data_IF_223076950293
#
_entry.id   IF_223076950293
#
_cell.length_a   1.000
_cell.length_b   1.000
_cell.length_c   1.000
_cell.angle_alpha   90.00
_cell.angle_beta   90.00
_cell.angle_gamma   90.00
#
_symmetry.space_group_name_H-M   'P 1'
#
loop_
_entity.id
_entity.type
_entity.pdbx_description
1 polymer ?
#
# COMPACT_ATOMS: atom_id res chain seq x y z
N UNK A 1 13.65 14.30 -10.93
CA UNK A 1 12.78 12.03 -10.89
C UNK A 1 13.14 11.86 -9.18
N UNK A 2 11.91 11.53 -9.06
CA UNK A 2 11.44 9.85 -7.54
C UNK A 2 11.07 9.33 -7.91
N UNK A 3 11.17 7.97 -7.10
CA UNK A 3 10.76 6.97 -7.86
C UNK A 3 10.11 6.59 -6.89
N UNK A 4 8.44 6.57 -6.84
CA UNK A 4 7.55 6.50 -5.62
C UNK A 4 7.43 4.97 -5.20
N UNK A 5 7.50 4.77 -3.83
CA UNK A 5 7.49 3.23 -3.18
C UNK A 5 6.02 3.23 -3.49
N UNK A 6 5.24 2.90 -4.66
CA UNK A 6 4.25 2.08 -4.32
C UNK A 6 4.61 1.19 -5.82
N UNK A 7 3.55 0.45 -6.28
CA UNK A 7 4.37 -0.72 -7.22
C UNK A 7 2.52 -0.64 -8.15
N UNK A 8 2.89 -0.69 -9.59
CA UNK A 8 2.18 -0.49 -10.33
C UNK A 8 2.19 -1.92 -11.38
N UNK A 9 1.56 -3.13 -10.71
CA UNK A 9 2.27 -4.57 -11.34
C UNK A 9 1.17 -5.11 -12.27
N UNK A 10 0.23 -4.19 -12.58
CA UNK A 10 -1.62 -5.15 -13.45
C UNK A 10 -1.00 -4.48 -14.56
N UNK A 11 -1.84 -4.97 -16.06
CA UNK A 11 -1.31 -4.86 -16.85
C UNK A 11 -2.19 -4.79 -18.20
N UNK A 12 -2.25 -4.02 -19.21
CA UNK A 12 -3.14 -3.53 -20.26
C UNK A 12 -4.08 -2.45 -20.09
N UNK A 13 -5.42 -2.83 -19.71
CA UNK A 13 -6.56 -1.62 -19.31
C UNK A 13 -6.34 -0.93 -18.09
N UNK A 14 -6.18 -2.04 -17.41
CA UNK A 14 -6.15 -1.75 -15.71
C UNK A 14 -5.09 -0.92 -15.26
N UNK A 15 -3.19 -1.13 -16.14
CA UNK A 15 -2.44 -0.34 -15.82
C UNK A 15 -2.72 1.02 -16.10
N UNK A 16 -3.51 1.48 -17.62
CA UNK A 16 -3.65 2.50 -17.79
C UNK A 16 -4.32 3.28 -16.91
N UNK A 17 -5.31 2.71 -16.07
CA UNK A 17 -6.59 2.86 -15.48
C UNK A 17 -5.59 3.29 -14.15
N UNK A 18 -5.01 2.71 -13.51
CA UNK A 18 -4.07 2.84 -12.35
C UNK A 18 -3.27 4.04 -12.39
N UNK A 19 -3.01 4.15 -13.73
CA UNK A 19 -1.54 5.50 -14.11
C UNK A 19 -2.11 6.73 -14.52
N UNK A 20 -3.79 6.57 -14.87
CA UNK A 20 -4.40 7.89 -15.00
C UNK A 20 -4.92 8.41 -13.61
N UNK A 21 -4.89 7.28 -12.74
CA UNK A 21 -5.15 7.53 -11.11
C UNK A 21 -4.10 7.85 -10.57
N UNK A 22 -3.05 7.66 -10.93
CA UNK A 22 -1.73 8.32 -10.22
C UNK A 22 -1.16 9.51 -10.97
N UNK A 23 -1.96 9.61 -11.60
CA UNK A 23 -1.34 11.03 -12.63
C UNK A 23 -1.91 12.58 -11.78
N UNK A 24 -3.50 11.83 -11.54
CA UNK A 24 -4.59 12.93 -10.74
C UNK A 24 -3.91 13.09 -8.87
N UNK A 25 -3.20 11.92 -8.77
CA UNK A 25 -2.62 11.61 -7.12
C UNK A 25 -1.33 12.82 -7.44
N UNK A 26 -0.57 12.61 -8.06
CA UNK A 26 0.49 13.80 -8.29
C UNK A 26 -0.02 14.99 -8.67
N UNK A 27 -0.85 15.37 -9.04
CA UNK A 27 -1.32 16.41 -9.81
C UNK A 27 -2.27 17.26 -8.50
N UNK A 28 -3.00 16.17 -7.53
CA UNK A 28 -3.06 17.26 -6.71
C UNK A 28 -1.94 17.34 -5.67
N UNK A 29 -1.20 16.52 -5.38
CA UNK A 29 0.05 17.07 -4.55
C UNK A 29 1.11 18.21 -4.83
N UNK A 30 1.03 18.33 -6.29
CA UNK A 30 2.39 19.50 -6.78
C UNK A 30 1.73 20.32 -7.58
N UNK A 31 0.83 20.07 -8.12
CA UNK A 31 0.39 20.79 -9.01
C UNK A 31 -0.18 21.97 -9.49
N UNK A 32 0.12 22.76 -7.66
CA UNK A 32 0.32 24.19 -6.77
C UNK A 32 1.58 24.72 -7.72
N UNK A 33 2.53 24.25 -7.49
CA UNK A 33 3.66 24.53 -7.51
C UNK A 33 4.74 24.76 -8.98
N UNK A 34 5.30 25.56 -9.02
CA UNK A 34 5.91 26.33 -9.95
C UNK A 34 6.94 24.82 -10.70
N UNK A 35 6.21 24.13 -11.58
CA UNK A 35 6.94 22.53 -12.20
C UNK A 35 6.07 21.81 -12.85
N UNK A 36 7.28 21.85 -13.92
CA UNK A 36 6.06 20.61 -14.76
C UNK A 36 6.67 19.13 -14.34
N UNK A 37 6.19 18.45 -14.88
CA UNK A 37 5.70 16.17 -14.47
C UNK A 37 5.44 15.58 -15.05
N UNK A 38 6.20 14.90 -15.63
CA UNK A 38 5.77 13.47 -15.93
C UNK A 38 5.97 12.24 -15.17
N UNK A 39 4.99 11.75 -15.56
CA UNK A 39 4.29 10.38 -14.65
C UNK A 39 4.59 8.83 -15.67
N UNK A 40 5.97 8.07 -15.29
CA UNK A 40 6.05 7.38 -15.81
C UNK A 40 6.49 5.91 -15.38
N UNK A 41 6.65 5.09 -15.82
CA UNK A 41 6.96 3.25 -14.81
C UNK A 41 8.23 2.42 -15.54
N UNK A 42 9.14 2.08 -14.32
CA UNK A 42 10.08 1.75 -14.71
C UNK A 42 9.84 0.24 -15.20
N UNK A 43 10.63 -0.67 -15.49
CA UNK A 43 10.88 -1.75 -15.91
C UNK A 43 10.67 -2.85 -14.17
N UNK A 44 10.78 -2.30 -13.20
CA UNK A 44 10.54 -3.06 -12.24
C UNK A 44 9.23 -2.42 -11.55
N UNK A 45 8.24 -2.64 -12.50
CA UNK A 45 6.98 -1.47 -11.96
C UNK A 45 6.66 -0.48 -11.28
N UNK A 46 8.02 0.59 -10.38
CA UNK A 46 7.72 1.34 -9.92
C UNK A 46 7.61 2.62 -10.87
N UNK A 47 6.37 3.35 -10.44
CA UNK A 47 5.76 4.73 -10.83
C UNK A 47 7.36 5.89 -10.80
N UNK A 48 7.80 6.87 -11.81
CA UNK A 48 9.03 7.42 -11.33
C UNK A 48 8.04 8.57 -11.90
N UNK A 49 8.70 9.54 -11.17
CA UNK A 49 7.94 11.42 -11.84
C UNK A 49 9.54 11.95 -11.85
N UNK A 50 9.02 12.24 -13.18
CA UNK A 50 10.53 13.39 -13.44
C UNK A 50 10.25 15.15 -13.20
N UNK A 51 10.40 15.84 -12.79
CA UNK A 51 9.73 16.95 -12.14
C UNK A 51 11.07 18.27 -12.61
N UNK A 52 10.55 19.21 -13.02
CA UNK A 52 11.70 20.05 -14.03
C UNK A 52 10.81 21.60 -13.57
N UNK A 53 11.60 22.55 -12.56
CA UNK A 53 11.18 23.78 -12.53
C UNK A 53 11.58 24.77 -11.26
N UNK A 54 11.04 25.75 -10.81
CA UNK A 54 11.50 26.60 -9.53
C UNK A 54 11.28 25.95 -8.60
N UNK A 55 10.10 25.04 -8.43
CA UNK A 55 9.87 24.56 -7.25
C UNK A 55 10.18 23.03 -6.94
N UNK A 56 11.21 22.81 -8.21
CA UNK A 56 11.28 21.26 -8.88
C UNK A 56 12.02 20.42 -6.84
N UNK A 57 12.43 21.14 -5.68
CA UNK A 57 13.08 20.76 -4.56
C UNK A 57 11.86 20.39 -3.70
N UNK A 58 10.94 21.00 -3.91
CA UNK A 58 9.51 21.13 -2.97
C UNK A 58 9.13 19.81 -3.47
N UNK A 59 8.50 20.09 -4.99
CA UNK A 59 7.72 19.26 -5.58
C UNK A 59 8.32 17.28 -4.92
N UNK A 60 9.42 17.46 -5.25
CA UNK A 60 10.63 16.04 -5.02
C UNK A 60 10.29 15.81 -3.33
N UNK A 61 10.21 16.87 -2.73
CA UNK A 61 10.20 16.28 -1.31
C UNK A 61 8.69 16.00 -1.02
N UNK A 62 7.81 17.05 -0.97
CA UNK A 62 6.12 16.48 -1.31
C UNK A 62 6.06 14.89 -1.66
N UNK A 63 6.39 14.31 -2.82
CA UNK A 63 6.47 13.41 -3.71
C UNK A 63 7.15 12.02 -2.89
N UNK A 64 8.10 12.14 -1.94
CA UNK A 64 8.78 11.32 -1.17
C UNK A 64 7.97 11.39 0.48
N UNK A 65 7.25 12.37 0.84
CA UNK A 65 6.64 12.23 2.30
C UNK A 65 5.03 11.79 1.91
N UNK A 66 4.74 11.63 0.78
CA UNK A 66 3.02 11.32 0.56
C UNK A 66 3.37 9.54 -0.04
N UNK A 67 4.63 8.99 -1.13
CA UNK A 67 4.74 7.99 -1.17
C UNK A 67 6.32 7.05 -0.89
N UNK A 68 6.94 7.68 -0.52
CA UNK A 68 8.30 6.90 -0.23
C UNK A 68 8.97 7.42 -0.92
N UNK A 69 10.22 6.60 -1.02
CA UNK A 69 10.90 6.88 -2.51
C UNK A 69 11.76 5.22 -2.49
N UNK A 70 11.69 4.37 -3.79
CA UNK A 70 12.49 4.21 -3.84
C UNK A 70 14.09 4.40 -4.62
N UNK A 71 15.22 3.93 -3.21
CA UNK A 71 16.73 4.66 -3.63
C UNK A 71 17.26 3.28 -4.18
N UNK A 72 18.30 3.62 -4.62
CA UNK A 72 19.52 2.46 -5.05
C UNK A 72 20.32 2.03 -3.83
N UNK A 73 20.42 2.72 -2.63
CA UNK A 73 21.19 2.97 -1.46
C UNK A 73 20.52 2.72 -0.25
N UNK A 74 20.74 1.91 0.47
CA UNK A 74 19.92 1.94 2.27
C UNK A 74 21.19 2.15 2.64
N UNK A 75 20.64 3.07 3.77
CA UNK A 75 21.22 3.11 5.16
C UNK A 75 20.71 2.35 6.28
N UNK A 76 21.61 1.86 6.92
CA UNK A 76 21.13 0.88 8.18
C UNK A 76 20.71 2.06 9.14
N UNK A 77 19.41 1.70 9.86
CA UNK A 77 19.01 2.13 10.95
C UNK A 77 17.81 3.10 10.22
N UNK A 78 17.84 3.39 8.71
CA UNK A 78 16.86 4.41 8.35
C UNK A 78 15.57 3.55 8.00
N UNK A 79 14.38 4.39 7.82
CA UNK A 79 13.30 4.24 7.32
C UNK A 79 13.06 3.78 6.45
N UNK A 80 12.52 2.92 5.46
CA UNK A 80 12.02 2.84 3.91
C UNK A 80 10.91 2.17 3.98
N UNK A 81 9.91 2.59 2.38
CA UNK A 81 8.89 1.50 1.99
C UNK A 81 9.04 0.44 1.10
N UNK A 82 8.77 -0.70 1.75
CA UNK A 82 9.20 -1.83 0.82
C UNK A 82 7.62 -2.55 0.32
N UNK A 83 6.94 -2.82 -0.47
CA UNK A 83 6.33 -3.69 -1.38
C UNK A 83 6.27 -4.93 -0.78
N UNK A 84 5.15 -5.50 -0.09
CA UNK A 84 5.09 -6.77 0.42
C UNK A 84 5.19 -7.94 -1.01
N UNK A 85 5.91 -9.12 -1.38
CA UNK A 85 6.59 -9.29 -2.57
C UNK A 85 5.91 -10.74 -2.24
N UNK A 86 6.25 -11.63 -1.06
CA UNK A 86 6.57 -12.46 -1.15
C UNK A 86 6.86 -13.01 0.59
N UNK A 87 6.05 -14.45 1.24
CA UNK A 87 6.62 -14.34 2.22
C UNK A 87 6.49 -15.84 2.31
N UNK A 88 7.11 -16.40 3.87
CA UNK A 88 7.15 -17.85 3.79
C UNK A 88 8.08 -18.39 5.56
N UNK A 89 7.80 -19.17 5.93
CA UNK A 89 8.53 -19.76 7.17
C UNK A 89 9.37 -18.45 7.75
N UNK A 90 10.49 -18.19 7.17
CA UNK A 90 11.35 -17.54 7.65
C UNK A 90 11.22 -15.87 7.65
N UNK A 91 10.13 -15.65 7.10
CA UNK A 91 9.72 -13.98 6.78
C UNK A 91 8.61 -13.36 6.23
N UNK A 92 9.02 -12.39 6.14
CA UNK A 92 8.46 -11.25 4.70
C UNK A 92 9.37 -11.04 4.04
N UNK A 93 9.00 -10.70 2.81
CA UNK A 93 10.26 -10.26 1.33
C UNK A 93 9.50 -9.39 0.81
N UNK A 94 9.95 -7.69 1.14
CA UNK A 94 9.79 -6.30 0.64
C UNK A 94 10.53 -6.24 -0.87
N UNK A 95 10.04 -5.74 -1.67
CA UNK A 95 10.73 -5.02 -2.99
C UNK A 95 10.23 -3.44 -2.43
N UNK A 96 11.85 -3.53 -2.31
CA UNK A 96 12.45 -1.86 -2.33
C UNK A 96 13.04 -0.95 -3.19
N UNK A 97 13.02 -2.05 -4.66
CA UNK A 97 13.80 -1.78 -5.52
C UNK A 97 15.07 -2.94 -5.82
N UNK A 98 15.34 -3.73 -4.48
CA UNK A 98 15.83 -4.35 -4.26
C UNK A 98 14.79 -5.44 -3.03
N UNK A 99 15.23 -6.77 -3.10
CA UNK A 99 14.41 -7.58 -2.10
C UNK A 99 14.82 -7.77 -0.84
N UNK A 100 14.50 -6.94 0.00
CA UNK A 100 14.46 -7.02 1.47
C UNK A 100 13.87 -8.04 2.65
N UNK A 101 14.56 -8.25 2.92
CA UNK A 101 13.90 -9.86 3.99
C UNK A 101 13.89 -9.15 5.24
N UNK A 102 12.18 -9.18 5.98
CA UNK A 102 12.16 -8.96 7.78
C UNK A 102 12.13 -10.50 7.95
N UNK A 103 12.92 -11.00 8.93
CA UNK A 103 13.01 -12.24 9.10
C UNK A 103 11.70 -12.04 10.26
N UNK A 104 10.77 -13.66 10.48
CA UNK A 104 9.68 -14.08 11.26
C UNK A 104 9.97 -13.47 12.45
N UNK A 105 10.78 -13.44 13.25
CA UNK A 105 11.39 -12.50 14.61
C UNK A 105 11.43 -10.90 14.95
N UNK A 106 11.49 -10.65 13.34
CA UNK A 106 11.42 -9.15 13.42
C UNK A 106 10.00 -8.28 12.63
N UNK A 107 9.39 -9.74 12.60
CA UNK A 107 7.83 -8.59 11.83
C UNK A 107 7.09 -7.88 13.01
N UNK A 108 7.24 -8.71 14.30
CA UNK A 108 7.00 -7.84 15.68
C UNK A 108 5.51 -7.53 15.93
N UNK A 109 4.58 -8.35 15.56
CA UNK A 109 3.11 -8.41 15.28
C UNK A 109 2.66 -9.27 16.36
N UNK A 110 3.17 -9.86 17.17
CA UNK A 110 2.45 -10.86 17.61
C UNK A 110 3.03 -12.69 17.51
N UNK A 111 2.63 -13.24 18.24
CA UNK A 111 2.84 -14.67 18.03
C UNK A 111 2.18 -15.42 16.50
N UNK A 112 2.87 -16.46 16.15
CA UNK A 112 2.06 -16.96 15.12
C UNK A 112 2.89 -17.17 13.63
N UNK A 113 3.24 -17.71 12.88
CA UNK A 113 4.03 -18.01 11.29
C UNK A 113 3.74 -16.66 10.16
N UNK A 114 4.36 -16.25 9.79
CA UNK A 114 4.74 -15.15 8.83
C UNK A 114 3.10 -15.05 8.32
N UNK A 115 2.29 -15.88 7.92
CA UNK A 115 1.71 -16.58 6.79
C UNK A 115 0.05 -16.46 8.02
N UNK A 116 0.17 -16.50 8.92
CA UNK A 116 -0.80 -16.23 10.32
C UNK A 116 -0.89 -15.00 10.94
N UNK A 117 0.14 -14.33 11.06
CA UNK A 117 0.52 -12.65 11.08
C UNK A 117 -0.19 -11.81 9.75
N UNK A 118 -0.09 -12.44 8.50
CA UNK A 118 -0.48 -11.77 7.58
C UNK A 118 -2.47 -11.88 7.53
N UNK A 119 -2.83 -13.10 7.92
CA UNK A 119 -4.08 -12.89 8.03
C UNK A 119 -4.75 -12.60 8.58
N UNK A 120 -3.92 -12.71 10.10
CA UNK A 120 -4.67 -12.07 11.32
C UNK A 120 -4.53 -10.20 11.13
N UNK A 121 -3.83 -9.84 10.75
CA UNK A 121 -3.32 -8.44 10.01
C UNK A 121 -4.29 -7.46 8.72
N UNK A 122 -4.85 -8.58 7.94
CA UNK A 122 -4.98 -8.38 6.15
C UNK A 122 -4.46 -7.62 5.73
N UNK A 123 -3.07 -8.56 5.12
CA UNK A 123 -1.40 -7.91 5.16
C UNK A 123 -2.00 -8.50 3.56
N UNK A 124 -2.59 -8.03 2.18
CA UNK A 124 -2.76 -8.32 1.16
C UNK A 124 -1.50 -8.56 0.43
N UNK A 125 -1.48 -8.76 -0.60
CA UNK A 125 0.11 -9.18 -1.41
C UNK A 125 0.16 -7.47 -2.20
N UNK A 126 1.31 -6.84 -2.11
CA UNK A 126 1.80 -5.97 -2.33
C UNK A 126 1.46 -5.07 -1.42
N UNK A 127 0.85 -5.29 -0.70
CA UNK A 127 1.28 -4.07 0.38
C UNK A 127 1.88 -3.09 1.08
N UNK A 128 2.24 -2.41 1.00
CA UNK A 128 3.79 -1.02 1.17
C UNK A 128 3.47 -0.91 2.72
N UNK A 129 4.67 -1.69 3.20
CA UNK A 129 4.79 -1.73 4.22
C UNK A 129 6.14 -0.44 4.75
N UNK A 130 6.44 0.03 5.84
CA UNK A 130 7.38 0.62 6.16
C UNK A 130 8.46 -0.29 7.10
N UNK A 131 9.86 -0.40 6.87
CA UNK A 131 10.84 -1.09 7.80
C UNK A 131 12.03 -0.35 7.56
N UNK A 132 12.75 -0.65 8.89
CA UNK A 132 14.00 -0.47 9.09
C UNK A 132 14.73 -0.75 8.56
N UNK A 133 16.49 -0.35 8.23
CA UNK A 133 16.96 -1.31 7.00
C UNK A 133 18.27 -1.27 7.92
N UNK A 134 18.25 -3.11 8.00
CA UNK A 134 19.41 -3.17 8.76
C UNK A 134 19.93 -4.75 8.51
N UNK A 135 21.04 -5.54 9.64
CA UNK A 135 20.85 -7.12 9.64
C UNK A 135 20.67 -7.55 11.66
N UNK A 136 19.37 -7.57 11.26
CA UNK A 136 18.52 -8.29 10.09
C UNK A 136 17.52 -6.58 10.47
N UNK A 137 16.95 -6.70 9.11
CA UNK A 137 15.84 -5.68 8.70
C UNK A 137 14.45 -6.16 9.53
N UNK A 138 14.24 -4.77 10.06
CA UNK A 138 12.75 -4.97 10.42
C UNK A 138 11.64 -4.39 10.02
N UNK A 139 10.02 -4.41 10.35
CA UNK A 139 9.23 -3.92 10.47
C UNK A 139 9.44 -2.50 11.60
N UNK A 140 9.03 -1.22 10.80
CA UNK A 140 9.22 0.00 11.65
C UNK A 140 8.35 0.27 12.65
N UNK A 141 8.75 0.64 13.86
CA UNK A 141 7.80 0.79 15.36
C UNK A 141 6.30 1.35 14.80
N UNK A 142 6.38 2.86 14.45
CA UNK A 142 4.94 3.74 13.61
C UNK A 142 4.24 2.25 12.64
N UNK A 143 4.67 1.35 12.27
CA UNK A 143 4.09 0.48 10.70
C UNK A 143 3.45 -0.76 11.77
N UNK A 144 4.35 -1.47 12.75
CA UNK A 144 3.87 -1.98 13.53
C UNK A 144 2.53 -1.80 14.73
N UNK A 145 2.45 -0.23 14.82
CA UNK A 145 1.60 0.51 15.88
C UNK A 145 0.46 0.74 15.24
N UNK A 146 0.80 1.02 13.82
CA UNK A 146 -0.33 1.45 12.70
C UNK A 146 -1.23 -0.16 12.74
N UNK A 147 -0.47 -0.86 12.27
CA UNK A 147 -1.08 -2.34 12.27
C UNK A 147 -1.82 -2.60 13.50
N UNK A 148 -1.43 -2.88 14.59
CA UNK A 148 -1.68 -3.33 15.53
C UNK A 148 -3.27 -2.19 16.22
N UNK A 149 -3.47 -0.90 15.60
CA UNK A 149 -4.73 -0.22 15.86
C UNK A 149 -5.14 -1.27 14.46
N UNK A 150 -5.28 -1.63 13.68
CA UNK A 150 -6.30 -2.30 12.55
C UNK A 150 -7.20 -3.13 13.24
N UNK A 151 -6.11 -3.84 14.55
CA UNK A 151 -7.20 -4.92 15.72
C UNK A 151 -7.80 -4.32 16.53
N UNK A 152 -7.77 -3.31 16.90
CA UNK A 152 -8.63 -2.59 17.95
C UNK A 152 -9.56 -1.39 17.51
N UNK A 153 -9.63 -1.65 15.62
CA UNK A 153 -10.76 -0.78 14.96
C UNK A 153 -11.94 -0.98 15.17
N UNK A 154 -13.09 -1.04 14.51
CA UNK A 154 -13.98 -1.25 13.77
C UNK A 154 -14.11 -2.80 12.84
N UNK A 155 -12.80 -2.95 12.40
CA UNK A 155 -12.41 -3.88 11.47
C UNK A 155 -12.72 -2.91 10.28
N UNK A 156 -11.99 -3.79 9.11
CA UNK A 156 -11.64 -3.74 7.54
C UNK A 156 -11.42 -4.60 6.81
N UNK A 157 -11.40 -4.02 5.75
CA UNK A 157 -11.07 -5.40 4.61
C UNK A 157 -10.38 -4.60 3.75
N UNK A 158 -9.30 -5.46 3.26
CA UNK A 158 -8.28 -5.14 2.34
C UNK A 158 -8.09 -5.85 1.33
N UNK A 159 -7.72 -5.10 0.30
CA UNK A 159 -7.74 -5.39 -1.42
C UNK A 159 -6.70 -4.85 -1.72
N UNK A 160 -6.46 -5.83 -3.05
CA UNK A 160 -5.01 -5.51 -3.65
C UNK A 160 -5.87 -5.38 -5.14
N UNK A 161 -4.52 -4.96 -5.93
CA UNK A 161 -5.21 -4.89 -8.04
C UNK A 161 -6.25 -4.31 -8.14
N UNK A 162 -6.35 -3.26 -7.14
CA UNK A 162 -8.01 -2.41 -7.46
C UNK A 162 -7.42 -1.12 -7.40
N UNK A 163 -8.12 0.06 -7.79
CA UNK A 163 -8.12 1.43 -7.86
C UNK A 163 -8.96 1.55 -6.48
N UNK A 164 -8.77 2.42 -5.92
CA UNK A 164 -10.03 3.26 -4.47
C UNK A 164 -11.01 3.71 -5.10
N UNK A 165 -11.49 3.86 -6.61
CA UNK A 165 -12.80 3.91 -7.46
C UNK A 165 -13.35 2.71 -7.79
N UNK A 166 -12.51 1.63 -8.28
CA UNK A 166 -13.27 0.55 -8.26
C UNK A 166 -13.89 -0.10 -7.41
N UNK A 167 -12.93 -0.56 -5.90
CA UNK A 167 -13.09 -0.88 -4.86
C UNK A 167 -14.56 -0.10 -4.15
N UNK A 168 -14.31 1.45 -4.30
CA UNK A 168 -15.63 2.11 -3.66
C UNK A 168 -17.10 1.97 -4.56
N UNK A 169 -16.99 1.46 -6.22
CA UNK A 169 -17.90 1.31 -7.45
C UNK A 169 -18.65 0.09 -6.66
N UNK A 170 -17.07 -0.90 -6.15
CA UNK A 170 -17.85 -2.90 -6.15
C UNK A 170 -18.70 -2.51 -4.77
N UNK A 171 -18.15 -1.76 -3.33
CA UNK A 171 -19.04 -1.66 -2.31
C UNK A 171 -20.48 -0.80 -2.47
N UNK A 172 -20.39 0.31 -3.39
CA UNK A 172 -21.34 0.65 -3.96
C UNK A 172 -22.79 -0.41 -4.41
N UNK A 173 -22.21 -1.05 -5.59
CA UNK A 173 -22.90 -1.98 -6.20
C UNK A 173 -23.89 -3.11 -5.46
N UNK A 174 -22.64 -3.55 -4.41
CA UNK A 174 -23.11 -4.79 -3.40
C UNK A 174 -23.86 -4.45 -2.55
N UNK A 175 -24.28 -2.45 -2.19
CA UNK A 175 -25.14 -2.31 -1.08
C UNK A 175 -24.72 -2.09 -0.02
N UNK A 176 -23.56 -1.67 0.27
CA UNK A 176 -22.81 -1.98 1.42
C UNK A 176 -21.92 -0.10 1.88
N UNK A 177 -22.58 0.69 1.02
CA UNK A 177 -22.46 1.90 1.06
C UNK A 177 -22.38 2.71 2.77
N UNK A 178 -24.06 2.14 3.36
CA UNK A 178 -24.02 2.11 4.39
C UNK A 178 -23.65 2.00 5.37
N UNK A 179 -22.58 0.59 5.50
CA UNK A 179 -21.82 -0.27 5.98
C UNK A 179 -20.37 0.23 6.39
N UNK A 180 -19.67 1.31 5.80
CA UNK A 180 -17.87 1.45 5.60
C UNK A 180 -18.39 2.99 5.89
N UNK A 181 -17.16 3.20 7.22
CA UNK A 181 -16.49 4.57 6.95
C UNK A 181 -16.34 5.30 5.86
N UNK A 182 -15.40 4.42 5.17
CA UNK A 182 -13.96 4.96 3.94
C UNK A 182 -13.72 4.28 3.63
N UNK A 183 -13.41 4.60 1.74
CA UNK A 183 -12.26 3.45 1.15
C UNK A 183 -10.73 4.03 1.61
N UNK A 184 -10.28 3.44 2.49
CA UNK A 184 -8.40 4.25 2.27
C UNK A 184 -7.86 3.71 1.63
N UNK A 185 -6.90 4.53 0.97
CA UNK A 185 -5.66 4.18 0.08
C UNK A 185 -4.66 3.63 0.77
N UNK A 186 -3.77 2.75 0.42
CA UNK A 186 -2.54 2.18 1.28
C UNK A 186 -1.46 2.54 -0.10
N UNK A 187 -1.85 2.04 -1.24
CA UNK A 187 -0.71 1.89 -2.57
C UNK A 187 -1.61 2.32 -3.58
N UNK A 188 -0.72 1.80 -4.71
CA UNK A 188 -1.77 2.49 -6.14
C UNK A 188 -3.01 1.60 -6.37
N UNK A 189 -2.88 0.25 -5.96
CA UNK A 189 -4.23 -0.73 -5.97
C UNK A 189 -4.07 -1.44 -5.23
N UNK A 190 -3.83 -0.93 -3.45
CA UNK A 190 -3.65 -1.58 -1.96
C UNK A 190 -4.96 -0.50 -1.53
N UNK A 191 -6.26 -0.70 -1.46
CA UNK A 191 -7.01 -0.30 -0.33
C UNK A 191 -7.52 -1.15 0.44
N UNK A 192 -8.22 -0.16 1.61
CA UNK A 192 -8.32 -0.52 2.80
C UNK A 192 -10.07 0.00 3.34
N UNK A 193 -11.54 -0.77 2.86
CA UNK A 193 -12.30 -0.82 3.10
C UNK A 193 -12.66 -0.18 5.20
N UNK A 194 -12.89 0.66 5.57
CA UNK A 194 -12.75 0.49 6.89
C UNK A 194 -14.82 1.00 7.67
N UNK A 195 -14.49 -0.50 8.09
CA UNK A 195 -16.21 -1.02 8.69
C UNK A 195 -16.68 0.14 9.80
N UNK A 196 -18.27 0.04 9.42
CA UNK A 196 -18.90 0.79 9.92
C UNK A 196 -18.43 -0.18 11.63
N UNK A 197 -19.34 0.55 12.64
CA UNK A 197 -19.43 0.00 14.14
C UNK A 197 -20.58 -1.20 13.56
N UNK A 198 -20.45 -2.20 14.12
CA UNK A 198 -21.53 -3.22 13.64
C UNK A 198 -21.45 -4.16 12.56
N UNK A 199 -20.50 -3.61 11.57
CA UNK A 199 -20.12 -4.47 10.25
C UNK A 199 -19.51 -5.36 10.56
N UNK A 200 -19.73 -6.19 9.95
CA UNK A 200 -19.16 -7.84 10.35
C UNK A 200 -18.14 -7.66 8.87
N UNK A 201 -17.22 -7.69 9.11
CA UNK A 201 -16.23 -7.66 7.81
C UNK A 201 -16.04 -9.06 7.13
N UNK A 202 -15.85 -9.91 7.59
CA UNK A 202 -15.88 -11.53 6.68
C UNK A 202 -17.25 -11.54 5.71
N UNK A 203 -18.31 -10.95 6.14
CA UNK A 203 -19.89 -10.99 5.56
C UNK A 203 -19.29 -9.63 4.35
N UNK A 204 -18.54 -9.14 4.78
CA UNK A 204 -18.62 -7.47 3.36
C UNK A 204 -17.74 -8.01 2.46
N UNK A 205 -16.19 -8.51 2.94
CA UNK A 205 -15.41 -9.49 2.31
C UNK A 205 -16.02 -10.45 1.35
N UNK A 206 -17.21 -11.63 1.91
CA UNK A 206 -17.73 -12.23 1.03
C UNK A 206 -18.81 -11.57 -0.22
N UNK A 207 -19.24 -10.65 0.31
CA UNK A 207 -20.01 -9.75 -0.64
C UNK A 207 -19.28 -9.27 -1.81
N UNK A 208 -18.13 -8.50 -1.25
CA UNK A 208 -17.51 -7.78 -2.41
C UNK A 208 -16.88 -8.46 -3.46
N UNK A 209 -16.02 -9.46 -2.49
CA UNK A 209 -15.00 -10.60 -3.33
C UNK A 209 -15.13 -11.12 -4.05
N UNK A 210 -16.57 -11.68 -4.79
CA UNK A 210 -16.89 -12.23 -6.14
C UNK A 210 -16.81 -11.24 -7.34
N UNK A 211 -16.65 -9.92 -6.99
CA UNK A 211 -16.85 -8.61 -7.56
C UNK A 211 -15.30 -7.68 -8.10
N UNK A 212 -14.88 -8.01 -7.61
CA UNK A 212 -13.46 -8.13 -7.84
C UNK A 212 -12.13 -8.93 -8.11
N UNK A 213 -11.11 -8.91 -8.82
CA UNK A 213 -10.23 -9.63 -9.43
C UNK A 213 -8.97 -9.34 -8.46
N UNK A 214 -9.37 -9.94 -7.19
CA UNK A 214 -7.97 -9.04 -6.16
C UNK A 214 -7.97 -10.28 -5.23
N UNK A 215 -7.19 -9.72 -4.52
CA UNK A 215 -7.11 -10.94 -3.12
C UNK A 215 -7.57 -10.39 -1.98
N UNK A 216 -8.42 -10.47 -0.76
CA UNK A 216 -9.07 -9.64 0.21
C UNK A 216 -8.42 -10.46 1.26
N UNK A 217 -8.26 -9.57 2.63
CA UNK A 217 -8.36 -10.38 3.55
C UNK A 217 -9.06 -9.15 4.48
N UNK A 218 -9.65 -9.47 6.21
CA UNK A 218 -10.29 -8.97 6.76
C UNK A 218 -9.45 -8.84 7.80
N UNK A 219 -9.67 -8.03 8.60
CA UNK A 219 -9.29 -7.77 10.06
C UNK A 219 -10.26 -7.46 11.13
N UNK A 220 -10.15 -8.45 11.74
CA UNK A 220 -11.62 -8.46 12.73
C UNK A 220 -11.10 -7.82 13.79
N UNK A 221 -12.23 -7.30 14.36
CA UNK A 221 -11.88 -6.40 16.18
C UNK A 221 -11.68 -7.24 16.90
#
# INVERSE_FOLDING_TARGET
MVVLATKCYVDGDARERALDGLRSLVDNAIGDLAVEYEVGVRHDDFPSVTVDGEDGVAARNVLREEWGAITPEFVRGEIYTGTLESWDESGFVLDAGEDVRVPAEEIGLGPGSPEQVRTRYGLVQHLPLRFVYGEPSRLADDERDRLYDWTRGTGRVNANSATRGEVRATVNRAGHAGDIVTVERFGLLEQSVICREGTDPPGLLASIGTHLPAELLCVVP
#
